data_IF_502567761760
#
_entry.id   IF_502567761760
#
_cell.length_a   1.000
_cell.length_b   1.000
_cell.length_c   1.000
_cell.angle_alpha   90.00
_cell.angle_beta   90.00
_cell.angle_gamma   90.00
#
_symmetry.space_group_name_H-M   'P 1'
#
loop_
_entity.id
_entity.type
_entity.pdbx_description
1 polymer ?
#
# COMPACT_ATOMS: atom_id res chain seq x y z
N UNK A 1 4.76 56.20 1.88
CA UNK A 1 3.33 55.60 1.73
C UNK A 1 1.94 56.14 2.75
N UNK A 2 1.01 56.25 2.37
CA UNK A 2 0.37 57.24 3.36
C UNK A 2 -0.07 55.89 4.01
N UNK A 3 -0.64 56.69 5.45
CA UNK A 3 -1.25 55.68 6.79
C UNK A 3 -2.38 55.16 6.48
N UNK A 4 -3.23 55.77 5.88
CA UNK A 4 -4.34 54.65 4.78
C UNK A 4 -4.42 53.58 4.16
N UNK A 5 -3.19 53.38 3.11
CA UNK A 5 -3.09 51.70 2.46
C UNK A 5 -2.48 50.84 3.63
N UNK A 6 -1.68 51.91 4.60
CA UNK A 6 -1.28 50.35 5.20
C UNK A 6 -2.27 49.84 6.38
N UNK A 7 -3.49 50.72 6.27
CA UNK A 7 -4.60 49.93 7.20
C UNK A 7 -5.50 49.41 6.75
N UNK A 8 -5.91 49.79 5.24
CA UNK A 8 -6.57 48.94 4.27
C UNK A 8 -5.59 47.16 4.00
N UNK A 9 -4.18 47.63 3.89
CA UNK A 9 -3.76 46.40 3.38
C UNK A 9 -3.63 45.00 4.38
N UNK A 10 -3.57 45.67 5.80
CA UNK A 10 -4.11 44.97 7.37
C UNK A 10 -5.16 44.55 7.34
N UNK A 11 -6.24 45.63 7.02
CA UNK A 11 -7.24 44.40 6.89
C UNK A 11 -7.96 43.16 5.89
N UNK A 12 -7.11 43.68 4.87
CA UNK A 12 -6.92 42.99 3.93
C UNK A 12 -6.68 41.33 4.20
N UNK A 13 -5.11 41.54 4.45
CA UNK A 13 -5.15 40.27 5.55
C UNK A 13 -5.60 39.46 6.34
N UNK A 14 -5.96 40.38 7.20
CA UNK A 14 -6.79 39.87 8.31
C UNK A 14 -8.29 39.01 7.86
N UNK A 15 -8.72 39.54 6.79
CA UNK A 15 -9.98 38.83 6.14
C UNK A 15 -9.61 37.69 5.47
N UNK A 16 -8.39 37.58 5.05
CA UNK A 16 -7.73 36.35 4.37
C UNK A 16 -7.66 35.22 5.19
N UNK A 17 -6.88 35.78 6.47
CA UNK A 17 -6.46 34.66 7.22
C UNK A 17 -7.90 34.02 7.96
N UNK A 18 -9.01 34.91 7.80
CA UNK A 18 -10.13 34.20 8.73
C UNK A 18 -10.59 33.50 7.84
N UNK A 19 -10.58 33.38 6.34
CA UNK A 19 -11.33 33.08 5.68
C UNK A 19 -10.50 31.37 5.32
N UNK A 20 -9.15 31.60 5.26
CA UNK A 20 -8.39 30.15 5.58
C UNK A 20 -8.44 29.14 6.51
N UNK A 21 -9.35 29.97 7.83
CA UNK A 21 -9.15 29.64 8.95
C UNK A 21 -10.72 28.44 8.88
N UNK A 22 -11.39 29.71 8.56
CA UNK A 22 -13.08 29.19 8.12
C UNK A 22 -13.18 27.68 7.54
N UNK A 23 -12.01 27.68 6.05
CA UNK A 23 -12.25 26.98 5.07
C UNK A 23 -11.36 25.42 5.83
N UNK A 24 -10.24 25.87 6.81
CA UNK A 24 -9.96 24.60 7.19
C UNK A 24 -10.72 23.85 8.54
N UNK A 25 -11.53 24.56 9.07
CA UNK A 25 -12.51 24.91 10.10
C UNK A 25 -14.06 23.96 9.62
N UNK A 26 -14.13 23.86 8.02
CA UNK A 26 -15.42 23.50 7.53
C UNK A 26 -14.70 21.74 7.07
N UNK A 27 -13.47 21.90 7.06
CA UNK A 27 -13.43 20.00 6.66
C UNK A 27 -12.74 20.21 5.13
N UNK A 28 -13.10 21.49 4.49
CA UNK A 28 -13.34 21.30 2.85
C UNK A 28 -11.76 20.83 2.35
N UNK A 29 -10.75 21.04 3.00
CA UNK A 29 -9.64 20.56 2.78
C UNK A 29 -9.71 18.58 3.34
N UNK A 30 -10.67 17.78 2.85
CA UNK A 30 -10.31 16.42 3.04
C UNK A 30 -9.48 16.14 2.27
N UNK A 31 -8.62 15.84 2.34
CA UNK A 31 -7.52 14.70 2.26
C UNK A 31 -7.96 13.55 1.63
N UNK A 32 -8.50 12.94 0.54
CA UNK A 32 -9.05 12.00 0.10
C UNK A 32 -8.47 10.95 0.42
N UNK A 33 -8.42 9.92 1.61
CA UNK A 33 -8.48 8.91 2.33
C UNK A 33 -7.66 7.94 1.31
N UNK A 34 -6.63 7.46 1.08
CA UNK A 34 -6.72 6.46 -0.11
C UNK A 34 -6.97 5.29 0.72
N UNK A 35 -8.22 4.71 0.59
CA UNK A 35 -8.56 3.18 0.27
C UNK A 35 -8.48 3.16 -0.78
N UNK A 36 -8.53 1.86 -0.48
CA UNK A 36 -7.95 0.74 -1.29
C UNK A 36 -9.19 0.38 -2.14
N UNK A 37 -9.65 0.61 -3.46
CA UNK A 37 -10.50 0.01 -4.04
C UNK A 37 -10.85 -1.47 -4.58
N UNK A 38 -11.26 -1.82 -3.91
CA UNK A 38 -11.88 -3.63 -4.51
C UNK A 38 -12.35 -3.49 -5.61
N UNK A 39 -11.73 -3.82 -6.83
CA UNK A 39 -12.00 -4.82 -8.02
C UNK A 39 -12.41 -6.39 -7.78
N UNK A 40 -13.92 -6.83 -8.13
CA UNK A 40 -14.20 -7.67 -8.41
C UNK A 40 -13.70 -7.86 -9.91
N UNK A 41 -13.41 -8.83 -10.52
CA UNK A 41 -12.89 -9.44 -12.45
C UNK A 41 -13.51 -11.16 -12.14
N UNK A 42 -14.45 -10.99 -12.92
CA UNK A 42 -14.44 -12.50 -13.39
C UNK A 42 -13.28 -12.85 -14.82
N UNK A 43 -11.93 -13.65 -14.28
CA UNK A 43 -11.17 -14.08 -14.55
C UNK A 43 -11.21 -15.28 -15.70
N UNK A 44 -12.14 -16.17 -15.33
CA UNK A 44 -12.86 -17.54 -16.15
C UNK A 44 -14.07 -17.93 -15.89
N UNK A 45 -14.75 -18.37 -16.46
CA UNK A 45 -16.05 -18.88 -15.99
C UNK A 45 -16.34 -19.49 -14.76
N UNK A 46 -17.20 -18.95 -13.82
CA UNK A 46 -17.05 -19.14 -12.34
C UNK A 46 -15.83 -18.76 -11.56
N UNK A 47 -14.88 -18.24 -12.17
CA UNK A 47 -13.73 -18.45 -11.29
C UNK A 47 -13.59 -16.60 -11.03
N UNK A 48 -14.04 -15.84 -9.59
CA UNK A 48 -14.05 -14.41 -9.16
C UNK A 48 -12.69 -13.83 -8.69
N UNK A 49 -12.10 -13.38 -8.53
CA UNK A 49 -10.74 -12.48 -8.43
C UNK A 49 -11.11 -10.89 -7.72
N UNK A 50 -11.32 -10.77 -7.01
CA UNK A 50 -11.32 -9.53 -5.48
C UNK A 50 -9.68 -9.48 -5.88
N UNK A 51 -9.62 -7.84 -5.89
CA UNK A 51 -8.23 -7.22 -6.36
C UNK A 51 -8.39 -5.82 -5.57
N UNK A 52 -7.71 -5.77 -4.40
CA UNK A 52 -7.41 -4.61 -3.95
C UNK A 52 -5.70 -3.88 -4.46
N UNK A 53 -6.19 -2.78 -4.53
CA UNK A 53 -4.74 -2.29 -5.25
C UNK A 53 -4.31 -1.06 -4.40
N UNK A 54 -3.03 -0.85 -4.11
CA UNK A 54 -2.62 0.24 -3.05
C UNK A 54 -1.33 1.23 -3.61
N UNK A 55 -0.73 2.12 -3.18
CA UNK A 55 0.65 2.60 -3.46
C UNK A 55 0.94 3.29 -1.96
N UNK A 56 2.13 2.52 -1.80
CA UNK A 56 2.52 2.48 -0.79
C UNK A 56 4.30 2.95 -1.00
N UNK A 57 4.81 3.97 0.29
CA UNK A 57 5.84 4.59 0.54
C UNK A 57 7.28 3.81 0.94
N UNK A 58 8.12 3.52 0.21
CA UNK A 58 9.29 2.78 1.66
C UNK A 58 9.69 4.12 2.62
N UNK A 59 10.85 3.47 3.12
CA UNK A 59 11.21 4.47 3.80
C UNK A 59 12.54 5.42 3.46
N UNK A 60 12.54 5.32 2.04
CA UNK A 60 13.55 6.15 1.26
C UNK A 60 12.49 6.77 0.44
N UNK A 61 11.24 6.99 0.37
CA UNK A 61 10.10 7.74 0.17
C UNK A 61 9.94 7.30 -2.04
N UNK A 62 10.14 6.21 -1.79
CA UNK A 62 10.01 5.41 -3.09
C UNK A 62 8.51 4.83 -3.02
N UNK A 63 7.96 4.85 -4.06
CA UNK A 63 6.77 4.40 -4.70
C UNK A 63 6.66 2.88 -4.92
N UNK A 64 5.86 2.09 -3.95
CA UNK A 64 5.83 0.67 -4.21
C UNK A 64 4.01 0.64 -4.65
N UNK A 65 3.67 -0.23 -5.42
CA UNK A 65 2.45 -0.92 -5.98
C UNK A 65 2.46 -2.51 -5.48
N UNK A 66 1.32 -2.35 -3.98
CA UNK A 66 1.30 -3.37 -3.73
C UNK A 66 -0.51 -3.90 -3.81
N UNK A 67 -0.43 -5.04 -4.33
CA UNK A 67 -1.66 -5.50 -5.05
C UNK A 67 -2.47 -7.12 -3.96
N UNK A 68 -3.27 -7.08 -3.47
CA UNK A 68 -3.55 -8.35 -2.66
C UNK A 68 -5.53 -8.97 -3.64
N UNK A 69 -5.03 -10.32 -3.69
CA UNK A 69 -5.58 -10.91 -4.66
C UNK A 69 -6.03 -12.16 -3.87
N UNK A 70 -7.35 -12.12 -3.92
CA UNK A 70 -8.48 -12.99 -3.56
C UNK A 70 -8.95 -13.79 -4.91
N UNK A 71 -8.61 -15.11 -5.00
CA UNK A 71 -9.17 -15.95 -5.76
C UNK A 71 -10.21 -17.22 -5.40
N UNK A 72 -11.42 -17.20 -5.78
CA UNK A 72 -12.44 -17.98 -5.14
C UNK A 72 -12.70 -18.76 -6.70
N UNK A 73 -12.21 -19.95 -6.67
CA UNK A 73 -12.55 -21.00 -7.93
C UNK A 73 -14.23 -22.10 -7.44
N UNK A 74 -14.35 -22.40 -8.63
CA UNK A 74 -15.71 -23.35 -9.08
C UNK A 74 -16.13 -24.05 -7.73
N UNK A 75 -14.49 -24.74 -7.48
CA UNK A 75 -14.77 -26.02 -6.87
C UNK A 75 -14.59 -25.42 -5.04
N UNK A 76 -14.88 -24.23 -4.49
CA UNK A 76 -14.93 -23.36 -3.14
C UNK A 76 -13.49 -23.61 -2.45
N UNK A 77 -12.53 -23.70 -3.49
CA UNK A 77 -11.08 -23.07 -3.11
C UNK A 77 -11.00 -21.83 -3.21
N UNK A 78 -10.08 -21.12 -2.43
CA UNK A 78 -9.82 -19.54 -2.56
C UNK A 78 -8.25 -19.88 -2.27
N UNK A 79 -7.27 -18.33 -3.14
CA UNK A 79 -5.98 -18.78 -2.86
C UNK A 79 -6.40 -17.24 -2.58
N UNK A 80 -4.99 -16.43 -1.78
CA UNK A 80 -4.48 -14.90 -1.09
C UNK A 80 -3.33 -14.74 -1.33
N UNK A 81 -3.40 -13.59 -2.18
CA UNK A 81 -1.53 -13.32 -2.43
C UNK A 81 -1.55 -11.87 -2.59
N UNK A 82 -0.10 -11.51 -2.31
CA UNK A 82 0.13 -10.32 -2.05
C UNK A 82 0.94 -10.39 -3.61
N UNK A 83 1.11 -9.38 -3.74
CA UNK A 83 2.25 -8.56 -5.02
C UNK A 83 2.87 -7.29 -4.98
N UNK A 84 3.91 -7.30 -4.88
CA UNK A 84 4.43 -5.80 -4.50
C UNK A 84 5.34 -5.81 -5.82
N UNK A 85 5.47 -4.04 -6.30
CA UNK A 85 5.93 -3.84 -7.67
C UNK A 85 6.71 -2.83 -7.31
N UNK A 86 8.08 -2.78 -7.27
CA UNK A 86 8.97 -1.25 -6.99
C UNK A 86 9.23 -1.02 -8.71
N UNK A 87 9.67 -0.04 -8.45
CA UNK A 87 9.84 0.51 -10.55
C UNK A 87 11.23 0.43 -10.42
N UNK A 88 11.62 -0.29 -12.03
CA UNK A 88 12.16 -1.15 -12.55
C UNK A 88 13.97 -0.43 -12.11
N UNK A 89 15.09 -1.08 -12.56
CA UNK A 89 16.69 -0.99 -11.75
C UNK A 89 16.90 0.17 -10.37
N UNK A 90 15.52 0.29 -9.38
CA UNK A 90 15.57 0.92 -8.67
C UNK A 90 16.17 0.14 -7.16
N UNK A 91 15.48 -1.23 -7.16
CA UNK A 91 15.53 -1.89 -6.34
C UNK A 91 15.28 -3.39 -7.13
N UNK A 92 16.32 -4.34 -6.52
CA UNK A 92 16.62 -5.62 -6.82
C UNK A 92 15.74 -6.69 -5.66
N UNK A 93 15.18 -6.98 -5.31
CA UNK A 93 14.35 -8.17 -4.52
C UNK A 93 15.45 -9.26 -4.31
N UNK A 94 16.05 -9.49 -3.29
CA UNK A 94 16.26 -11.02 -3.02
C UNK A 94 15.22 -12.26 -3.08
N UNK A 95 14.47 -12.77 -4.14
CA UNK A 95 13.99 -13.75 -3.94
C UNK A 95 14.04 -15.20 -3.21
N UNK A 96 15.55 -15.23 -2.67
CA UNK A 96 15.90 -16.48 -2.04
C UNK A 96 15.35 -16.39 -0.73
N UNK A 97 15.15 -15.33 0.10
CA UNK A 97 15.04 -14.60 1.13
C UNK A 97 13.82 -14.22 1.50
N UNK A 98 12.80 -14.81 2.51
CA UNK A 98 11.46 -14.86 2.46
C UNK A 98 11.09 -13.38 3.04
N UNK A 99 9.85 -12.62 2.57
CA UNK A 99 9.14 -11.37 3.10
C UNK A 99 8.88 -11.62 4.82
N UNK A 100 9.11 -10.94 5.24
CA UNK A 100 9.06 -10.57 7.16
C UNK A 100 7.47 -9.73 7.36
N UNK A 101 6.74 -9.96 7.89
CA UNK A 101 5.73 -9.22 8.16
C UNK A 101 5.79 -9.29 9.58
N UNK A 102 5.89 -8.29 10.14
CA UNK A 102 6.13 -7.84 11.53
C UNK A 102 4.03 -6.66 11.74
N UNK A 103 3.63 -7.16 12.77
CA UNK A 103 2.13 -6.26 13.42
C UNK A 103 2.75 -5.30 14.51
N UNK A 104 1.69 -4.81 14.65
CA UNK A 104 1.40 -3.70 15.76
C UNK A 104 2.09 -4.37 17.25
N UNK A 105 1.44 -5.38 17.24
CA UNK A 105 1.73 -6.24 18.44
C UNK A 105 3.41 -6.98 18.47
N UNK A 106 3.97 -6.29 17.41
CA UNK A 106 5.31 -7.29 17.28
C UNK A 106 5.21 -8.66 16.90
N UNK A 107 3.98 -9.35 16.24
CA UNK A 107 3.90 -10.40 15.88
C UNK A 107 4.73 -10.81 14.69
N UNK A 108 5.68 -11.39 14.52
CA UNK A 108 6.51 -11.45 13.38
C UNK A 108 6.25 -12.75 12.49
N UNK A 109 6.13 -12.91 11.08
CA UNK A 109 5.14 -13.73 10.33
C UNK A 109 6.72 -13.66 9.16
N UNK A 110 6.80 -14.86 8.59
CA UNK A 110 7.83 -14.79 7.34
C UNK A 110 7.08 -15.76 5.84
N UNK A 111 7.35 -15.60 4.71
CA UNK A 111 6.54 -16.10 3.57
C UNK A 111 7.31 -15.78 2.59
N UNK A 112 7.90 -17.11 2.16
CA UNK A 112 8.34 -17.21 1.05
C UNK A 112 8.33 -16.47 -0.65
N UNK A 113 9.03 -16.05 -1.47
CA UNK A 113 8.47 -16.06 -2.68
C UNK A 113 7.72 -16.69 -3.48
N UNK A 114 7.07 -16.11 -4.27
CA UNK A 114 6.48 -17.45 -5.23
C UNK A 114 6.33 -16.83 -6.20
N UNK A 115 7.39 -15.95 -6.44
CA UNK A 115 7.29 -14.99 -8.13
C UNK A 115 7.57 -15.69 -9.39
N UNK A 116 8.20 -16.54 -9.39
CA UNK A 116 8.92 -17.50 -10.42
C UNK A 116 7.55 -18.19 -10.76
N UNK A 117 6.31 -18.05 -10.55
CA UNK A 117 4.98 -18.74 -10.39
C UNK A 117 4.51 -17.61 -11.65
N UNK A 118 4.78 -16.79 -11.81
CA UNK A 118 3.71 -15.43 -12.51
C UNK A 118 4.56 -15.21 -13.81
N UNK A 119 5.90 -15.33 -14.17
CA UNK A 119 6.53 -14.88 -15.05
C UNK A 119 7.41 -16.72 -15.74
N UNK A 120 7.45 -16.56 -16.88
CA UNK A 120 7.64 -17.73 -17.85
C UNK A 120 9.12 -17.93 -17.65
N UNK A 121 9.91 -16.79 -18.07
CA UNK A 121 11.41 -16.26 -17.68
C UNK A 121 12.53 -16.51 -16.47
N UNK A 122 11.33 -16.70 -15.18
CA UNK A 122 11.51 -16.18 -13.93
C UNK A 122 11.12 -14.98 -13.00
N UNK A 123 11.29 -15.08 -12.00
CA UNK A 123 10.87 -13.46 -11.62
C UNK A 123 11.98 -12.22 -11.96
N UNK A 124 10.78 -11.48 -11.96
CA UNK A 124 11.37 -9.73 -12.26
C UNK A 124 11.94 -9.28 -11.39
N UNK A 125 13.19 -8.65 -11.12
CA UNK A 125 14.04 -8.12 -9.70
C UNK A 125 12.96 -7.11 -9.09
N UNK A 126 12.19 -6.85 -9.60
CA UNK A 126 11.50 -5.49 -9.32
C UNK A 126 10.31 -6.03 -8.67
N UNK A 127 9.70 -7.52 -8.59
CA UNK A 127 8.28 -7.95 -8.56
C UNK A 127 8.41 -9.18 -7.74
N UNK A 128 7.84 -8.72 -6.53
CA UNK A 128 7.59 -10.33 -5.60
C UNK A 128 6.35 -10.42 -5.35
N UNK A 129 6.24 -11.51 -5.29
CA UNK A 129 4.61 -12.34 -4.97
C UNK A 129 4.77 -13.40 -3.93
N UNK A 130 3.74 -13.12 -2.76
CA UNK A 130 3.49 -14.08 -1.89
C UNK A 130 2.64 -15.00 -1.56
N UNK A 131 2.37 -15.72 -1.35
CA UNK A 131 0.56 -16.77 -0.99
C UNK A 131 0.81 -16.50 0.69
N UNK A 132 -0.04 -15.60 1.20
CA UNK A 132 -0.85 -15.39 2.03
C UNK A 132 -2.08 -16.02 2.76
N UNK A 133 -1.91 -16.96 2.31
CA UNK A 133 -3.51 -17.75 2.04
C UNK A 133 -3.15 -18.84 3.62
N UNK A 134 -1.87 -19.33 3.56
CA UNK A 134 -1.46 -20.08 5.42
C UNK A 134 -1.86 -19.02 6.48
N UNK A 135 -1.66 -18.00 6.02
CA UNK A 135 -1.28 -17.30 7.31
C UNK A 135 -2.46 -16.14 7.65
N UNK A 136 -3.66 -16.57 6.77
CA UNK A 136 -5.04 -15.53 7.08
C UNK A 136 -5.64 -15.48 8.47
N UNK A 137 -5.36 -16.97 8.92
CA UNK A 137 -6.38 -16.99 10.38
C UNK A 137 -5.00 -16.21 11.23
N UNK A 138 -3.98 -15.75 11.11
CA UNK A 138 -2.95 -15.19 11.79
C UNK A 138 -3.20 -13.90 11.50
N UNK A 139 -3.30 -13.25 10.64
CA UNK A 139 -3.59 -11.91 9.66
C UNK A 139 -4.90 -11.46 10.25
N UNK A 140 -4.97 -10.49 11.27
CA UNK A 140 -6.38 -9.61 11.81
C UNK A 140 -6.43 -8.93 10.69
N UNK A 141 -7.26 -8.68 10.41
CA UNK A 141 -7.69 -7.32 9.27
C UNK A 141 -8.29 -6.01 9.74
N UNK A 142 -7.82 -5.82 11.31
CA UNK A 142 -7.88 -4.58 11.94
C UNK A 142 -6.62 -3.58 12.61
N UNK A 143 -5.47 -4.74 12.20
CA UNK A 143 -4.10 -4.42 12.59
C UNK A 143 -3.20 -3.82 11.40
N UNK A 144 -2.53 -2.75 11.53
CA UNK A 144 -1.44 -2.27 10.28
C UNK A 144 -0.27 -3.21 10.62
N UNK A 145 0.49 -3.46 9.32
CA UNK A 145 1.63 -4.86 9.68
C UNK A 145 2.86 -3.79 8.43
N UNK A 146 3.82 -3.68 8.78
CA UNK A 146 5.07 -3.57 8.42
C UNK A 146 5.42 -4.99 7.49
N UNK A 147 5.60 -4.59 6.33
CA UNK A 147 6.62 -5.32 5.52
C UNK A 147 8.04 -4.99 5.76
N UNK A 148 8.90 -6.22 5.19
CA UNK A 148 10.33 -6.20 5.76
C UNK A 148 10.71 -6.79 4.07
N UNK A 149 10.94 -6.40 3.25
CA UNK A 149 10.66 -6.93 2.06
C UNK A 149 12.76 -6.87 1.60
N UNK A 150 13.20 -7.98 1.60
CA UNK A 150 15.01 -8.19 1.25
C UNK A 150 15.19 -8.17 0.17
N UNK A 151 16.39 -7.28 -0.15
CA UNK A 151 17.50 -6.97 -1.37
C UNK A 151 18.36 -7.47 -1.38
N UNK A 152 18.73 -7.78 -3.01
CA UNK A 152 20.15 -7.91 -3.49
C UNK A 152 21.17 -6.91 -2.84
N UNK A 153 21.39 -5.59 -2.68
CA UNK A 153 21.74 -4.53 -2.54
C UNK A 153 21.61 -3.64 -1.43
N UNK A 154 22.23 -4.19 -0.47
CA UNK A 154 21.60 -3.09 1.19
C UNK A 154 20.35 -3.98 2.15
N UNK A 155 19.71 -2.46 2.74
CA UNK A 155 18.97 -2.94 3.68
C UNK A 155 17.22 -3.57 3.26
N UNK A 156 16.62 -4.28 3.66
CA UNK A 156 15.43 -4.39 3.44
C UNK A 156 14.55 -3.14 3.64
N UNK A 157 13.69 -2.88 2.41
CA UNK A 157 12.62 -2.13 1.94
C UNK A 157 11.73 -2.37 3.13
N UNK A 158 10.78 -1.29 3.89
CA UNK A 158 10.00 -1.13 4.88
C UNK A 158 8.69 -0.98 4.08
N UNK A 159 7.60 -1.34 4.23
CA UNK A 159 6.45 -0.91 3.87
C UNK A 159 5.44 -1.06 4.76
N UNK A 160 4.83 -0.11 4.98
CA UNK A 160 3.37 0.00 5.69
C UNK A 160 2.06 -0.24 5.22
N UNK A 161 1.66 -1.18 5.82
CA UNK A 161 0.84 -2.07 5.32
C UNK A 161 -0.64 -1.06 5.67
N UNK A 162 -1.53 -0.27 5.58
CA UNK A 162 -3.23 -0.15 6.01
C UNK A 162 -4.32 -1.51 6.48
N UNK A 163 -5.02 -1.50 6.95
CA UNK A 163 -5.85 -2.44 7.52
C UNK A 163 -6.81 -3.20 6.05
N UNK A 164 -7.06 -2.14 5.37
CA UNK A 164 -7.78 -1.65 4.58
C UNK A 164 -7.31 -2.88 3.62
N UNK A 165 -6.18 -3.02 2.99
CA UNK A 165 -5.55 -3.94 2.24
C UNK A 165 -5.78 -4.91 2.45
N UNK A 166 -6.22 -5.39 3.39
CA UNK A 166 -6.11 -7.25 3.89
C UNK A 166 -8.11 -7.20 4.66
N UNK A 167 -8.38 -6.57 4.31
CA UNK A 167 -9.96 -6.35 4.91
C UNK A 167 -10.72 -7.10 3.78
#
# INVERSE_FOLDING_TARGET
MNCQTRKFFSWLLLIGAITIFALIGLGILDVPSSSAAIRQLEESPNQMVYQARQSLKDQHGNTWQTIAFKRVRPDGNSSFELRLVGFPDLVAIDHAQPLTLTNSLGKTLTISDTSSNIFKEGAQPNVGQYDLQPLLSELQAEIPFKLALPTLKGDAISLSVPPSLVA
#
